data_IF_796645350421
#
_entry.id   IF_796645350421
#
_cell.length_a   1.000
_cell.length_b   1.000
_cell.length_c   1.000
_cell.angle_alpha   90.00
_cell.angle_beta   90.00
_cell.angle_gamma   90.00
#
_symmetry.space_group_name_H-M   'P 1'
#
loop_
_entity.id
_entity.type
_entity.pdbx_description
1 polymer ?
#
# COMPACT_ATOMS: atom_id res chain seq x y z
N UNK A 1 17.29 -15.63 17.75
CA UNK A 1 15.50 -15.64 17.25
C UNK A 1 15.01 -16.42 16.83
N UNK A 2 13.98 -16.27 17.88
CA UNK A 2 13.01 -17.67 17.69
C UNK A 2 11.75 -17.20 17.15
N UNK A 3 11.45 -17.80 15.92
CA UNK A 3 10.29 -17.41 15.54
C UNK A 3 9.15 -18.64 16.48
N UNK A 4 8.51 -17.48 17.12
CA UNK A 4 6.99 -18.40 17.59
C UNK A 4 5.89 -18.41 16.21
N UNK A 5 5.67 -19.49 16.05
CA UNK A 5 4.10 -19.37 15.03
C UNK A 5 2.98 -19.68 16.16
N UNK A 6 2.52 -18.30 16.36
CA UNK A 6 1.38 -18.76 17.42
C UNK A 6 0.28 -19.34 16.35
N UNK A 7 -0.47 -20.43 17.30
CA UNK A 7 -1.66 -21.22 16.87
C UNK A 7 -2.80 -20.28 16.96
N UNK A 8 -3.29 -19.92 15.52
CA UNK A 8 -4.74 -19.29 15.54
C UNK A 8 -5.62 -20.07 16.26
N UNK A 9 -6.54 -19.29 16.77
CA UNK A 9 -7.64 -19.74 17.23
C UNK A 9 -8.58 -19.96 15.91
N UNK A 10 -9.24 -20.61 15.51
CA UNK A 10 -10.60 -20.84 15.04
C UNK A 10 -9.76 -21.85 13.43
N UNK A 11 -10.80 -21.45 12.58
CA UNK A 11 -10.46 -22.62 11.15
C UNK A 11 -10.87 -21.12 10.21
N UNK A 12 -11.55 -19.59 10.41
CA UNK A 12 -10.92 -18.92 9.52
C UNK A 12 -10.25 -17.75 9.70
N UNK A 13 -9.53 -17.60 8.58
CA UNK A 13 -8.15 -16.91 7.96
C UNK A 13 -8.28 -16.15 6.61
N UNK A 14 -7.52 -14.92 6.72
CA UNK A 14 -7.38 -14.33 5.44
C UNK A 14 -6.80 -15.60 4.15
N UNK A 15 -6.85 -15.89 2.90
CA UNK A 15 -6.00 -15.93 1.68
C UNK A 15 -4.78 -15.64 1.86
N UNK A 16 -3.78 -16.43 1.18
CA UNK A 16 -2.19 -16.09 1.86
C UNK A 16 -2.04 -14.23 0.79
N UNK A 17 -0.94 -14.22 1.07
CA UNK A 17 -1.29 -12.68 0.24
C UNK A 17 0.20 -12.18 0.32
N UNK A 18 0.46 -11.50 -0.73
CA UNK A 18 1.98 -10.64 -1.03
C UNK A 18 1.80 -9.04 -1.21
N UNK A 19 2.08 -8.30 -0.73
CA UNK A 19 1.77 -6.50 -1.12
C UNK A 19 0.71 -6.48 -0.12
N UNK A 20 0.09 -6.81 0.37
CA UNK A 20 -0.56 -6.06 1.55
C UNK A 20 -0.09 -5.37 2.20
N UNK A 21 -1.40 -4.54 2.74
CA UNK A 21 -1.19 -3.46 3.94
C UNK A 21 -1.59 -4.38 5.60
N UNK A 22 -0.64 -4.12 6.38
CA UNK A 22 -1.02 -4.19 8.12
C UNK A 22 -0.56 -3.52 9.23
N UNK A 23 -1.60 -2.37 9.88
CA UNK A 23 -2.00 -1.26 11.06
C UNK A 23 -2.52 -2.06 11.96
N UNK A 24 -1.70 -1.20 13.18
CA UNK A 24 -2.44 -1.81 14.17
C UNK A 24 -3.39 -1.06 14.74
N UNK A 25 -4.74 -1.04 15.38
CA UNK A 25 -5.81 -0.35 15.66
C UNK A 25 -6.32 -1.14 16.27
N UNK A 26 -6.80 -0.52 17.71
CA UNK A 26 -8.00 -0.78 18.70
C UNK A 26 -6.73 -2.39 19.64
N UNK A 27 -5.96 -2.85 19.51
CA UNK A 27 -5.81 -4.31 19.81
C UNK A 27 -5.72 -5.54 18.70
N UNK A 28 -6.08 -4.82 17.07
CA UNK A 28 -6.42 -5.94 16.15
C UNK A 28 -5.01 -5.17 15.00
N UNK A 29 -4.76 -6.46 14.65
CA UNK A 29 -3.74 -6.23 13.48
C UNK A 29 -4.77 -6.33 12.58
N UNK A 30 -4.91 -4.80 11.42
CA UNK A 30 -6.03 -4.78 10.58
C UNK A 30 -5.22 -5.35 9.01
N UNK A 31 -5.71 -5.66 8.16
CA UNK A 31 -5.07 -6.18 7.36
C UNK A 31 -6.16 -6.25 5.57
N UNK A 32 -5.65 -5.39 4.80
CA UNK A 32 -5.85 -5.16 3.45
C UNK A 32 -5.23 -5.57 2.23
N UNK A 33 -6.06 -5.51 0.99
CA UNK A 33 -5.62 -5.63 0.08
C UNK A 33 -4.69 -6.81 -0.34
N UNK A 34 -3.55 -6.73 -1.28
CA UNK A 34 -2.10 -7.49 -1.66
C UNK A 34 -2.99 -8.53 -2.80
N UNK A 35 -2.11 -9.19 -2.96
CA UNK A 35 -2.07 -10.23 -4.28
C UNK A 35 -2.13 -11.51 -3.91
N UNK A 36 -2.45 -13.01 -4.58
CA UNK A 36 -2.10 -13.93 -4.35
C UNK A 36 -2.02 -14.62 -6.10
N UNK A 37 -1.36 -15.64 -5.81
CA UNK A 37 -1.53 -16.54 -7.23
C UNK A 37 -2.87 -17.05 -7.55
N UNK A 38 -3.20 -16.69 -8.84
CA UNK A 38 -4.66 -17.06 -9.38
C UNK A 38 -3.93 -18.14 -10.29
N UNK A 39 -4.81 -19.64 -10.01
CA UNK A 39 -4.98 -20.65 -11.05
C UNK A 39 -5.77 -20.12 -11.99
N UNK A 40 -5.31 -20.72 -13.47
CA UNK A 40 -6.20 -20.37 -14.56
C UNK A 40 -6.73 -21.98 -14.31
N UNK A 41 -8.56 -22.17 -14.54
CA UNK A 41 -9.13 -23.10 -15.21
C UNK A 41 -8.22 -23.86 -16.26
N UNK A 42 -7.52 -25.19 -15.79
CA UNK A 42 -6.98 -25.73 -16.32
C UNK A 42 -6.97 -26.01 -18.51
N UNK A 43 -6.49 -25.11 -18.83
CA UNK A 43 -6.21 -25.23 -19.89
C UNK A 43 -4.58 -26.18 -19.96
N UNK A 44 -4.58 -26.97 -20.21
CA UNK A 44 -2.83 -27.51 -20.13
C UNK A 44 -2.46 -27.66 -21.61
N UNK A 45 -2.09 -26.55 -20.88
CA UNK A 45 -0.86 -26.54 -22.31
C UNK A 45 1.17 -27.11 -21.73
N UNK A 46 1.41 -28.28 -22.18
CA UNK A 46 2.14 -29.07 -21.10
C UNK A 46 3.42 -28.56 -21.95
N UNK A 47 4.12 -28.33 -20.47
CA UNK A 47 5.24 -27.27 -20.20
C UNK A 47 5.41 -25.42 -20.22
N UNK A 48 3.65 -25.13 -20.42
CA UNK A 48 3.75 -23.66 -20.23
C UNK A 48 3.02 -23.48 -18.64
N UNK A 49 3.35 -22.62 -17.68
CA UNK A 49 2.60 -22.65 -16.53
C UNK A 49 2.31 -20.84 -16.20
N UNK A 50 1.07 -20.22 -16.92
CA UNK A 50 1.49 -18.78 -16.28
C UNK A 50 1.02 -18.13 -14.95
N UNK A 51 0.99 -18.06 -14.46
CA UNK A 51 0.94 -17.46 -12.85
C UNK A 51 0.38 -16.09 -13.11
N UNK A 52 -0.52 -15.81 -12.91
CA UNK A 52 -1.21 -14.62 -13.00
C UNK A 52 -1.61 -13.79 -11.75
N UNK A 53 -0.73 -13.10 -11.21
CA UNK A 53 -1.39 -12.56 -9.65
C UNK A 53 -2.85 -11.73 -9.88
N UNK A 54 -3.69 -12.72 -8.86
CA UNK A 54 -4.82 -11.59 -8.48
C UNK A 54 -5.24 -10.99 -7.23
N UNK A 55 -5.46 -9.64 -7.45
CA UNK A 55 -5.78 -8.62 -6.10
C UNK A 55 -6.74 -9.24 -5.25
N UNK A 56 -6.79 -9.01 -4.10
CA UNK A 56 -7.65 -9.50 -2.93
C UNK A 56 -8.96 -8.49 -3.41
N UNK A 57 -9.89 -8.60 -3.28
CA UNK A 57 -11.43 -8.03 -2.98
C UNK A 57 -11.31 -6.66 -2.40
N UNK A 58 -11.40 -5.21 -3.15
CA UNK A 58 -11.97 -4.33 -2.36
C UNK A 58 -12.03 -4.20 -0.99
N UNK A 59 -13.55 -4.59 -1.06
CA UNK A 59 -14.41 -4.46 0.27
C UNK A 59 -13.57 -5.84 1.15
N UNK A 60 -12.64 -6.53 1.19
CA UNK A 60 -12.01 -7.02 2.59
C UNK A 60 -11.08 -6.95 3.49
N UNK A 61 -11.83 -6.55 4.04
CA UNK A 61 -11.17 -6.23 4.92
C UNK A 61 -10.67 -7.32 6.52
N UNK A 62 -9.55 -7.97 6.76
CA UNK A 62 -9.24 -8.64 7.97
C UNK A 62 -8.77 -7.70 9.02
N UNK A 63 -9.79 -8.52 10.62
CA UNK A 63 -9.09 -7.81 11.37
C UNK A 63 -8.38 -9.34 12.27
N UNK A 64 -7.09 -9.38 13.00
CA UNK A 64 -6.93 -10.84 13.91
C UNK A 64 -6.87 -9.88 15.44
N UNK A 65 -7.28 -10.16 16.31
CA UNK A 65 -7.39 -9.77 17.43
C UNK A 65 -6.12 -10.32 17.87
N UNK A 66 -5.31 -9.49 18.34
CA UNK A 66 -4.23 -10.16 19.27
C UNK A 66 -3.70 -10.49 20.51
N UNK A 67 -5.21 -10.41 21.25
CA UNK A 67 -5.42 -11.06 22.48
C UNK A 67 -5.91 -12.68 22.51
N UNK A 68 -6.49 -12.78 21.45
CA UNK A 68 -7.68 -14.04 21.26
C UNK A 68 -6.78 -14.70 20.13
N UNK A 69 -5.92 -14.05 19.74
CA UNK A 69 -5.15 -15.31 18.32
C UNK A 69 -6.08 -15.14 17.74
N UNK A 70 -6.96 -14.84 17.05
CA UNK A 70 -8.72 -15.03 16.53
C UNK A 70 -8.93 -13.75 15.02
N UNK A 71 -8.86 -14.77 13.94
CA UNK A 71 -9.18 -13.70 12.94
C UNK A 71 -10.89 -13.51 12.66
N UNK A 72 -10.84 -11.99 12.23
CA UNK A 72 -12.37 -11.56 11.71
C UNK A 72 -12.60 -11.10 10.55
N UNK A 73 -13.61 -11.15 9.38
CA UNK A 73 -14.01 -10.45 8.63
C UNK A 73 -14.87 -9.48 8.26
N UNK A 74 -14.39 -8.46 7.73
CA UNK A 74 -15.11 -7.45 7.33
C UNK A 74 -15.01 -6.87 6.35
N UNK A 75 -16.45 -6.83 5.55
CA UNK A 75 -17.01 -6.35 4.29
C UNK A 75 -17.00 -4.82 4.75
N UNK A 76 -16.59 -3.92 4.16
CA UNK A 76 -16.45 -2.61 3.56
C UNK A 76 -17.25 -2.34 2.80
N UNK A 77 -18.43 -1.10 2.66
CA UNK A 77 -19.14 -0.17 2.30
C UNK A 77 -18.88 0.98 1.69
N UNK A 78 -19.26 1.55 0.56
CA UNK A 78 -18.96 3.34 0.10
C UNK A 78 -18.26 3.05 -0.81
N UNK A 79 -17.21 4.08 -0.64
CA UNK A 79 -15.79 4.70 -1.71
C UNK A 79 -15.02 3.57 -1.45
N UNK A 80 -14.94 2.30 -1.33
CA UNK A 80 -14.16 0.85 -1.27
C UNK A 80 -12.87 2.02 -2.27
N UNK A 81 -11.67 1.39 -1.77
CA UNK A 81 -10.51 1.84 -2.95
C UNK A 81 -10.33 0.77 -3.46
N UNK A 82 -9.57 1.01 -5.25
CA UNK A 82 -9.52 -0.34 -6.27
C UNK A 82 -9.03 -1.31 -5.56
N UNK A 83 -8.93 -2.75 -5.95
CA UNK A 83 -7.86 -3.69 -5.55
C UNK A 83 -6.92 -3.60 -5.73
N UNK A 84 -5.96 -3.01 -4.52
CA UNK A 84 -4.10 -3.23 -4.64
C UNK A 84 -3.24 -3.59 -4.00
N UNK A 85 -2.00 -3.85 -4.91
CA UNK A 85 -1.02 -4.10 -4.27
C UNK A 85 0.27 -3.03 -4.54
N UNK A 86 0.91 -3.31 -2.69
CA UNK A 86 2.15 -1.87 -2.75
C UNK A 86 1.58 -1.02 -2.16
N UNK A 87 0.61 -1.07 -1.64
CA UNK A 87 0.24 0.35 -0.57
C UNK A 87 0.66 0.61 0.33
N UNK A 88 0.37 1.54 0.81
CA UNK A 88 1.18 1.94 2.23
C UNK A 88 -0.26 2.37 3.31
N UNK A 89 -0.37 2.08 3.79
CA UNK A 89 -1.32 2.24 5.12
C UNK A 89 -0.83 2.77 6.30
N UNK A 90 -1.51 3.41 7.09
CA UNK A 90 -1.21 4.26 8.60
C UNK A 90 -2.94 4.24 9.44
N UNK A 91 -2.48 4.42 10.42
CA UNK A 91 -3.72 4.78 11.38
C UNK A 91 -3.71 6.08 11.89
N UNK A 92 -5.31 6.57 11.75
CA UNK A 92 -5.31 8.45 12.41
C UNK A 92 -6.53 8.34 12.95
N UNK A 93 -6.87 9.11 14.09
CA UNK A 93 -7.67 9.27 15.02
C UNK A 93 -9.39 9.49 14.27
N UNK A 94 -10.26 9.01 14.31
CA UNK A 94 -11.62 8.82 13.47
C UNK A 94 -11.90 10.18 13.38
N UNK A 95 -11.60 10.77 11.94
CA UNK A 95 -11.63 11.60 10.98
C UNK A 95 -12.02 11.08 9.76
N UNK A 96 -13.04 11.62 9.22
CA UNK A 96 -13.61 11.21 7.95
C UNK A 96 -13.36 12.36 7.04
N UNK A 97 -11.64 11.63 6.41
CA UNK A 97 -11.21 12.45 5.11
C UNK A 97 -12.50 12.96 4.04
N UNK A 98 -12.94 14.46 4.16
CA UNK A 98 -13.52 15.27 3.40
C UNK A 98 -12.12 15.33 1.86
N UNK A 99 -12.64 16.45 1.34
CA UNK A 99 -11.60 16.44 0.14
C UNK A 99 -10.99 17.31 0.42
N UNK A 100 -9.58 16.45 -0.04
CA UNK A 100 -8.33 17.14 0.18
C UNK A 100 -7.64 18.07 -0.52
N UNK A 101 -6.86 18.82 -0.26
CA UNK A 101 -6.47 20.46 -0.94
C UNK A 101 -4.83 19.94 -1.44
N UNK A 102 -4.49 20.45 -2.36
CA UNK A 102 -2.67 20.65 -2.89
C UNK A 102 -2.55 19.49 -3.69
N UNK A 103 -0.82 19.43 -3.63
CA UNK A 103 -0.42 18.44 -5.13
C UNK A 103 0.00 17.28 -4.39
N UNK A 104 -0.54 16.30 -4.39
CA UNK A 104 -0.36 14.48 -4.14
C UNK A 104 0.81 14.28 -4.71
N UNK A 105 1.64 13.41 -4.07
CA UNK A 105 2.62 12.39 -4.29
C UNK A 105 2.00 11.99 -5.70
N UNK A 106 3.12 11.97 -7.02
CA UNK A 106 2.18 10.90 -8.45
C UNK A 106 2.01 9.52 -8.02
N UNK A 107 1.40 8.52 -8.47
CA UNK A 107 0.55 7.73 -8.62
C UNK A 107 2.19 6.57 -8.54
N UNK A 108 2.01 5.76 -7.31
CA UNK A 108 3.17 5.66 -7.14
C UNK A 108 3.13 3.77 -5.59
N UNK A 109 3.77 3.18 -6.14
CA UNK A 109 3.61 1.86 -4.97
C UNK A 109 4.84 1.69 -4.29
N UNK A 110 4.71 0.64 -2.89
CA UNK A 110 5.81 0.34 -2.58
C UNK A 110 6.90 1.31 -1.61
N UNK A 111 5.97 2.52 -1.59
CA UNK A 111 6.73 3.41 -0.01
C UNK A 111 6.32 2.98 1.41
N UNK A 112 6.87 3.98 1.46
CA UNK A 112 6.40 4.41 3.45
C UNK A 112 6.29 5.37 3.89
N UNK A 113 5.08 4.89 4.51
CA UNK A 113 4.33 6.24 5.35
C UNK A 113 4.14 6.32 7.05
N UNK A 114 4.11 7.21 7.43
CA UNK A 114 3.86 7.21 9.18
C UNK A 114 3.58 8.54 9.31
N UNK A 115 2.76 8.43 10.86
CA UNK A 115 2.35 9.81 11.43
C UNK A 115 3.25 10.04 12.28
N UNK A 116 3.05 11.54 12.27
CA UNK A 116 3.65 12.29 13.30
C UNK A 116 2.49 13.89 13.54
N UNK A 117 1.69 13.77 15.03
CA UNK A 117 1.01 14.29 14.94
C UNK A 117 -0.43 14.28 14.55
N UNK A 118 -0.84 15.06 13.70
CA UNK A 118 -1.64 15.25 12.88
C UNK A 118 -1.05 15.14 11.13
N UNK A 119 -0.19 14.89 11.68
CA UNK A 119 0.49 14.23 9.79
C UNK A 119 0.22 13.24 9.68
N UNK A 120 0.20 12.83 8.44
CA UNK A 120 1.27 12.02 7.63
C UNK A 120 1.97 11.78 6.62
N UNK A 121 2.95 11.86 6.83
CA UNK A 121 4.21 11.34 5.91
C UNK A 121 4.57 10.26 4.96
N UNK A 122 4.66 10.41 3.67
CA UNK A 122 4.81 9.49 2.74
C UNK A 122 6.66 9.71 1.98
N UNK A 123 7.39 8.37 2.17
CA UNK A 123 8.32 8.94 1.65
C UNK A 123 8.63 7.64 0.21
N UNK A 124 9.41 8.16 -0.62
CA UNK A 124 9.86 7.33 -1.90
C UNK A 124 8.99 6.79 -2.65
N UNK A 125 9.11 5.54 -2.55
CA UNK A 125 8.25 4.87 -3.73
C UNK A 125 8.98 4.18 -4.83
N UNK A 126 7.79 3.78 -6.15
CA UNK A 126 7.84 2.94 -6.93
C UNK A 126 6.76 3.60 -8.45
N UNK A 127 6.90 4.75 -9.60
CA UNK A 127 5.74 4.86 -10.29
C UNK A 127 6.13 5.82 -11.16
N UNK A 128 5.09 6.18 -11.15
CA UNK A 128 5.30 7.19 -12.82
C UNK A 128 6.20 8.85 -12.44
N UNK A 129 6.89 9.37 -13.60
CA UNK A 129 7.78 10.38 -13.38
C UNK A 129 6.70 11.38 -12.69
N UNK A 130 7.41 12.71 -11.74
CA UNK A 130 6.62 13.50 -10.88
C UNK A 130 6.05 14.45 -12.43
N UNK A 131 4.68 15.16 -12.08
CA UNK A 131 4.35 16.25 -13.00
C UNK A 131 4.94 17.17 -12.72
N UNK A 132 6.08 17.99 -13.88
CA UNK A 132 7.12 19.02 -13.74
C UNK A 132 6.41 20.20 -13.66
N UNK A 133 4.77 20.67 -13.46
CA UNK A 133 4.24 21.20 -13.47
C UNK A 133 3.81 21.60 -11.65
N UNK A 134 3.76 20.44 -11.15
CA UNK A 134 2.74 20.19 -9.95
C UNK A 134 3.93 19.82 -8.68
N UNK A 135 5.27 19.53 -9.05
CA UNK A 135 5.90 19.69 -8.07
C UNK A 135 7.13 20.94 -7.79
N UNK A 136 6.34 21.31 -6.82
CA UNK A 136 7.61 22.74 -6.09
C UNK A 136 8.58 22.47 -5.95
N UNK A 137 9.40 23.19 -6.61
CA UNK A 137 11.03 22.80 -6.63
C UNK A 137 11.47 21.68 -5.87
N UNK A 138 11.30 20.45 -6.62
CA UNK A 138 11.97 18.88 -6.45
C UNK A 138 12.87 18.62 -4.94
N UNK A 139 12.12 18.76 -3.66
CA UNK A 139 12.93 18.50 -2.64
C UNK A 139 13.09 16.72 -2.98
N UNK A 140 14.28 16.07 -3.40
CA UNK A 140 14.40 14.77 -3.98
C UNK A 140 14.80 14.56 -5.21
N UNK A 141 14.89 13.52 -5.49
CA UNK A 141 15.61 13.04 -6.86
C UNK A 141 14.19 11.96 -7.44
N UNK A 142 14.07 11.56 -8.82
CA UNK A 142 13.36 10.47 -9.45
C UNK A 142 14.57 10.04 -9.93
N UNK A 143 14.51 8.61 -10.36
CA UNK A 143 15.66 7.68 -11.03
C UNK A 143 14.45 6.50 -12.06
N UNK A 144 14.99 7.29 -13.27
CA UNK A 144 13.96 6.09 -13.91
C UNK A 144 14.09 4.14 -13.56
N UNK A 145 14.06 3.31 -14.29
CA UNK A 145 14.02 1.81 -13.78
C UNK A 145 15.00 1.59 -14.92
N UNK A 146 16.12 1.76 -14.84
CA UNK A 146 16.58 1.49 -16.67
C UNK A 146 17.49 0.44 -16.05
N UNK A 147 16.92 -0.89 -16.18
CA UNK A 147 17.32 -2.58 -15.87
C UNK A 147 18.14 -2.47 -17.72
N UNK A 148 19.09 -2.36 -17.38
CA UNK A 148 19.84 -2.65 -18.50
C UNK A 148 19.57 -4.33 -19.03
N UNK A 149 18.82 -5.10 -18.24
CA UNK A 149 18.77 -6.23 -18.75
C UNK A 149 17.13 -6.87 -19.37
N UNK A 150 16.41 -5.80 -18.82
CA UNK A 150 15.10 -6.27 -18.93
C UNK A 150 14.49 -4.90 -20.53
N UNK A 151 14.48 -6.07 -21.54
CA UNK A 151 13.88 -5.14 -22.85
C UNK A 151 12.86 -4.41 -22.28
N UNK A 152 11.81 -4.17 -21.77
CA UNK A 152 10.90 -3.60 -21.09
C UNK A 152 11.13 -2.65 -19.72
N UNK A 153 11.45 -1.58 -20.22
CA UNK A 153 11.17 -0.44 -19.15
C UNK A 153 9.68 0.37 -19.30
N UNK A 154 9.12 0.05 -17.99
CA UNK A 154 7.56 0.51 -17.59
C UNK A 154 7.55 1.69 -17.64
N UNK A 155 8.25 2.56 -18.18
CA UNK A 155 8.26 3.98 -17.74
C UNK A 155 8.26 4.56 -16.49
N UNK A 156 8.93 3.79 -15.20
CA UNK A 156 8.48 3.80 -14.10
C UNK A 156 10.03 4.36 -13.48
N UNK A 157 9.64 5.03 -11.90
CA UNK A 157 11.65 4.75 -11.46
C UNK A 157 10.88 4.97 -9.82
N UNK A 158 12.06 5.28 -9.34
CA UNK A 158 12.54 5.12 -7.99
C UNK A 158 12.42 6.80 -7.25
N UNK A 159 12.60 7.28 -6.14
CA UNK A 159 12.15 8.22 -6.12
C UNK A 159 12.92 8.84 -4.32
N UNK A 160 13.20 9.60 -4.00
CA UNK A 160 13.42 10.48 -2.71
C UNK A 160 12.74 11.12 -1.83
N UNK A 161 10.89 11.50 -2.45
CA UNK A 161 10.85 12.38 -2.47
C UNK A 161 9.36 12.03 -0.97
N UNK A 162 9.62 13.45 -0.34
CA UNK A 162 8.72 13.45 1.31
C UNK A 162 7.71 14.18 1.12
N UNK A 163 6.43 13.85 1.13
CA UNK A 163 5.40 14.45 1.22
C UNK A 163 4.85 14.54 2.60
N UNK A 164 3.80 15.81 2.47
CA UNK A 164 3.23 15.81 3.93
C UNK A 164 1.72 15.86 3.38
N UNK A 165 0.71 15.44 4.04
CA UNK A 165 -0.21 15.57 4.35
C UNK A 165 -0.94 15.64 5.77
N UNK A 166 -1.35 17.00 5.94
CA UNK A 166 -1.94 17.95 7.24
C UNK A 166 -3.44 16.83 7.38
N UNK A 167 -3.79 16.78 8.16
CA UNK A 167 -5.40 16.10 8.30
C UNK A 167 -5.98 16.51 8.95
N UNK A 168 -5.31 17.59 10.07
CA UNK A 168 -6.15 19.17 10.57
C UNK A 168 -6.80 19.96 9.52
N UNK A 169 -6.18 20.58 8.66
CA UNK A 169 -5.81 21.08 7.25
C UNK A 169 -6.70 20.44 5.69
N UNK A 170 -6.42 19.12 6.27
CA UNK A 170 -6.95 18.08 4.92
C UNK A 170 -5.87 18.67 3.62
N UNK A 171 -4.71 19.21 3.55
CA UNK A 171 -3.55 19.69 2.50
C UNK A 171 -2.57 18.86 2.33
N UNK A 172 -2.10 18.83 1.31
CA UNK A 172 -0.89 18.19 0.90
C UNK A 172 0.41 19.46 1.05
N UNK A 173 1.55 18.84 0.87
CA UNK A 173 2.26 20.13 1.37
C UNK A 173 3.76 19.13 0.78
N UNK A 174 4.71 19.60 0.41
CA UNK A 174 6.23 19.19 0.38
C UNK A 174 7.56 19.90 0.77
N UNK A 175 7.77 19.58 2.24
CA UNK A 175 8.71 19.76 3.10
C UNK A 175 9.93 20.38 1.94
N UNK A 176 11.00 21.09 2.50
CA UNK A 176 12.54 21.67 1.95
C UNK A 176 13.27 20.81 2.42
N UNK A 177 13.27 19.70 2.35
CA UNK A 177 14.45 19.11 2.98
C UNK A 177 15.92 19.46 1.94
N UNK A 178 17.04 19.99 2.96
CA UNK A 178 17.91 19.94 2.64
C UNK A 178 18.67 18.39 3.01
N UNK A 179 19.08 17.53 2.25
CA UNK A 179 20.19 15.88 2.49
C UNK A 179 21.02 16.65 2.99
#
# INVERSE_FOLDING_TARGET
MTFVFPSTNGTVKPRERSGHVAVHFDGYLVVWGGYYNGDFPEEHVPGFHLVVDRNHPSNEVWFYCIETSAWKHIETSGDTPPPLSGSSACVIGSNILKRIKGNPPSDRDKLCCWTYNDLILYFGGYGIAPDPEKVDESCGYFTFNTSGEEQFTDNRGWNSHLFVLDTSNLTWSQPKNKG
#
